data_IF_428542576259
#
_entry.id   IF_428542576259
#
_cell.length_a   1.000
_cell.length_b   1.000
_cell.length_c   1.000
_cell.angle_alpha   90.00
_cell.angle_beta   90.00
_cell.angle_gamma   90.00
#
_symmetry.space_group_name_H-M   'P 1'
#
loop_
_entity.id
_entity.type
_entity.pdbx_description
1 polymer ?
#
# COMPACT_ATOMS: atom_id res chain seq x y z
N UNK A 1 -0.97 25.15 -13.28
CA UNK A 1 -0.07 23.95 -12.26
C UNK A 1 -1.03 22.86 -12.50
N UNK A 2 -0.35 21.25 -12.54
CA UNK A 2 -1.37 20.67 -13.13
C UNK A 2 -1.45 19.58 -11.77
N UNK A 3 -3.13 19.46 -11.91
CA UNK A 3 -2.89 18.52 -10.19
C UNK A 3 -3.98 17.15 -10.50
N UNK A 4 -2.74 16.27 -9.62
CA UNK A 4 -2.93 14.86 -9.66
C UNK A 4 -4.05 14.47 -8.41
N UNK A 5 -4.87 13.56 -8.61
CA UNK A 5 -5.58 13.52 -7.80
C UNK A 5 -4.98 11.89 -6.83
N UNK A 6 -4.98 11.99 -5.73
CA UNK A 6 -3.88 11.40 -4.93
C UNK A 6 -5.64 10.45 -4.35
N UNK A 7 -5.51 9.12 -4.52
CA UNK A 7 -6.85 8.30 -3.97
C UNK A 7 -5.96 6.96 -2.97
N UNK A 8 -5.56 7.72 -1.69
CA UNK A 8 -5.04 6.97 -0.86
C UNK A 8 -5.14 7.28 0.37
N UNK A 9 -5.19 6.37 1.67
CA UNK A 9 -5.06 6.84 3.02
C UNK A 9 -3.96 7.76 3.10
N UNK A 10 -4.60 8.86 4.25
CA UNK A 10 -3.78 10.36 4.32
C UNK A 10 -2.73 10.09 4.71
N UNK A 11 -2.39 9.11 5.82
CA UNK A 11 -1.10 8.71 6.49
C UNK A 11 -0.24 8.16 5.51
N UNK A 12 -0.34 8.15 4.33
CA UNK A 12 0.20 6.85 3.13
C UNK A 12 0.35 8.19 1.81
N UNK A 13 0.07 9.24 1.79
CA UNK A 13 -0.07 9.91 0.58
C UNK A 13 1.02 11.07 0.45
N UNK A 14 1.55 11.09 2.02
CA UNK A 14 3.22 11.79 1.61
C UNK A 14 3.45 11.46 0.81
N UNK A 15 4.78 10.38 0.11
CA UNK A 15 5.67 10.33 -0.65
C UNK A 15 4.78 10.61 -2.29
N UNK A 16 3.20 10.20 -2.42
CA UNK A 16 2.55 10.63 -3.48
C UNK A 16 2.76 12.07 -3.71
N UNK A 17 2.48 13.12 -2.85
CA UNK A 17 2.61 14.36 -2.67
C UNK A 17 3.86 14.98 -3.11
N UNK A 18 4.74 14.51 -2.61
CA UNK A 18 6.42 15.03 -2.66
C UNK A 18 6.45 14.20 -3.99
N UNK A 19 6.19 13.26 -4.44
CA UNK A 19 6.83 12.63 -6.04
C UNK A 19 5.93 13.62 -6.92
N UNK A 20 4.85 14.16 -6.74
CA UNK A 20 4.15 15.19 -7.74
C UNK A 20 4.78 16.34 -8.08
N UNK A 21 5.60 16.72 -6.61
CA UNK A 21 6.03 18.55 -6.29
C UNK A 21 7.75 18.25 -7.15
N UNK A 22 8.08 17.18 -7.40
CA UNK A 22 9.45 17.48 -7.78
C UNK A 22 9.58 17.24 -9.54
N UNK A 23 7.89 17.30 -9.92
CA UNK A 23 7.86 17.02 -11.12
C UNK A 23 6.70 18.47 -11.53
N UNK A 24 6.72 19.59 -10.67
CA UNK A 24 5.70 20.52 -10.89
C UNK A 24 4.76 20.36 -10.51
N UNK A 25 4.24 19.36 -10.15
CA UNK A 25 2.46 19.03 -10.56
C UNK A 25 2.08 19.23 -8.78
N UNK A 26 0.81 19.46 -8.70
CA UNK A 26 0.18 19.89 -7.15
C UNK A 26 -0.47 18.38 -7.09
N UNK A 27 -0.78 17.99 -5.67
CA UNK A 27 -1.25 16.60 -5.20
C UNK A 27 -2.69 17.81 -4.87
N UNK A 28 -3.70 16.67 -5.24
CA UNK A 28 -5.26 16.87 -4.20
C UNK A 28 -5.59 15.38 -3.79
N UNK A 29 -5.50 15.13 -2.45
CA UNK A 29 -5.53 13.92 -1.96
C UNK A 29 -7.01 13.67 -1.69
N UNK A 30 -7.53 12.11 -2.06
CA UNK A 30 -8.77 12.30 -1.21
C UNK A 30 -8.62 10.28 -0.72
N UNK A 31 -9.10 9.96 0.59
CA UNK A 31 -8.84 9.24 0.95
C UNK A 31 -10.24 8.51 1.98
N UNK A 32 -10.63 7.93 0.85
CA UNK A 32 -12.29 7.22 1.25
C UNK A 32 -12.31 6.38 2.54
N UNK A 33 -10.55 5.42 2.92
CA UNK A 33 -10.43 4.82 3.38
C UNK A 33 -8.88 5.02 4.42
N UNK A 34 -9.31 5.15 5.92
CA UNK A 34 -8.08 5.64 6.76
C UNK A 34 -7.49 4.50 7.75
N UNK A 35 -5.95 4.54 7.32
CA UNK A 35 -5.55 3.66 8.33
C UNK A 35 -5.74 4.04 10.08
N UNK A 36 -6.13 3.17 10.87
CA UNK A 36 -5.88 3.33 12.18
C UNK A 36 -5.55 2.27 12.77
N UNK A 37 -4.28 2.63 14.39
CA UNK A 37 -3.25 1.60 14.74
C UNK A 37 -4.17 0.81 15.65
N UNK A 38 -4.02 -0.47 15.77
CA UNK A 38 -4.67 -0.87 16.86
C UNK A 38 -3.63 -1.53 17.92
N UNK A 39 -3.83 -0.23 18.66
CA UNK A 39 -3.18 0.04 19.97
C UNK A 39 -2.76 -0.81 20.93
N UNK A 40 -3.90 -1.95 20.87
CA UNK A 40 -3.81 -3.36 21.76
C UNK A 40 -2.31 -3.96 21.56
N UNK A 41 -2.75 -4.27 20.62
CA UNK A 41 -1.72 -5.36 18.93
C UNK A 41 -0.29 -4.86 19.63
N UNK A 42 -0.88 -3.36 19.11
CA UNK A 42 0.84 -2.85 19.16
C UNK A 42 1.53 -3.10 20.48
N UNK A 43 0.58 -2.84 21.85
CA UNK A 43 1.45 -2.92 23.07
C UNK A 43 2.11 -4.39 23.07
N UNK A 44 1.51 -5.19 22.39
CA UNK A 44 1.69 -6.82 22.56
C UNK A 44 2.55 -7.39 21.56
N UNK A 45 2.98 -6.38 21.38
CA UNK A 45 3.98 -6.64 19.50
C UNK A 45 5.18 -6.90 19.74
N UNK A 46 5.92 -6.29 20.45
CA UNK A 46 7.45 -6.21 21.24
C UNK A 46 7.69 -7.49 21.50
N UNK A 47 6.69 -8.24 22.19
CA UNK A 47 7.29 -9.10 22.96
C UNK A 47 7.04 -10.26 21.63
N UNK A 48 5.88 -10.21 20.80
CA UNK A 48 5.82 -11.03 19.90
C UNK A 48 6.85 -11.85 18.96
N UNK A 49 7.39 -10.19 18.44
CA UNK A 49 8.63 -10.01 17.56
C UNK A 49 9.54 -10.60 18.40
N UNK A 50 10.06 -10.50 19.64
CA UNK A 50 11.47 -10.94 19.97
C UNK A 50 11.16 -12.17 20.11
N UNK A 51 10.13 -13.55 20.02
CA UNK A 51 10.03 -14.45 20.43
C UNK A 51 10.12 -15.44 19.00
N UNK A 52 9.79 -14.63 17.77
CA UNK A 52 9.79 -15.18 16.27
C UNK A 52 10.92 -15.45 15.88
N UNK A 53 11.22 -16.47 15.25
CA UNK A 53 12.65 -16.95 14.51
C UNK A 53 12.09 -16.10 13.13
N UNK A 54 11.11 -15.43 12.33
CA UNK A 54 10.84 -15.00 11.39
C UNK A 54 9.88 -14.09 11.57
N UNK A 55 9.25 -13.37 10.48
CA UNK A 55 7.91 -12.00 10.44
C UNK A 55 7.97 -11.95 9.15
N UNK A 56 6.98 -12.08 8.96
CA UNK A 56 6.40 -11.76 7.47
C UNK A 56 5.64 -10.52 7.68
N UNK A 57 5.47 -9.77 6.80
CA UNK A 57 5.21 -8.04 6.57
C UNK A 57 4.30 -8.26 5.59
N UNK A 58 2.78 -8.07 5.79
CA UNK A 58 1.89 -8.36 4.51
C UNK A 58 1.70 -6.83 3.44
N UNK A 59 2.56 -5.58 4.04
CA UNK A 59 2.37 -4.41 3.72
C UNK A 59 3.06 -3.54 3.80
N UNK A 60 3.58 -2.78 3.41
CA UNK A 60 4.43 -1.29 3.58
C UNK A 60 3.52 -0.75 5.06
N UNK A 61 2.25 -0.35 5.28
CA UNK A 61 1.41 0.01 6.15
C UNK A 61 1.73 -0.86 7.64
N UNK A 62 1.83 -2.31 7.07
CA UNK A 62 1.94 -3.19 7.93
C UNK A 62 3.32 -3.28 8.84
N UNK A 63 4.23 -2.66 7.84
CA UNK A 63 5.81 -2.25 8.57
C UNK A 63 6.00 -1.07 9.23
N UNK A 64 5.12 0.07 8.53
CA UNK A 64 5.53 1.56 9.04
C UNK A 64 4.67 1.69 10.35
N UNK A 65 3.52 0.80 10.66
CA UNK A 65 2.59 1.02 11.73
C UNK A 65 3.28 0.45 12.85
N UNK A 66 4.11 -0.87 12.75
CA UNK A 66 4.38 -1.32 13.81
C UNK A 66 5.97 -1.36 13.98
N UNK A 67 6.97 -0.68 12.91
CA UNK A 67 8.25 -0.19 13.42
C UNK A 67 8.62 0.64 14.44
N UNK A 68 7.85 1.68 15.29
CA UNK A 68 8.18 2.30 16.35
C UNK A 68 8.07 1.79 17.54
N UNK A 69 7.44 0.12 17.59
CA UNK A 69 7.05 -0.74 18.48
C UNK A 69 8.03 -2.42 18.57
N UNK A 70 8.64 -2.27 17.60
CA UNK A 70 9.83 -3.34 17.06
C UNK A 70 11.06 -2.91 16.97
N UNK A 71 12.03 -3.84 17.32
CA UNK A 71 13.66 -3.52 16.91
C UNK A 71 14.03 -4.36 16.05
N UNK A 72 14.36 -3.73 15.20
CA UNK A 72 15.38 -4.64 13.65
C UNK A 72 17.13 -4.07 14.30
N UNK A 73 17.32 -4.71 15.67
CA UNK A 73 19.06 -4.89 15.47
C UNK A 73 19.51 -6.03 15.63
N UNK A 74 18.33 -7.20 15.43
CA UNK A 74 19.02 -8.50 15.47
C UNK A 74 18.78 -8.55 13.45
N UNK A 75 20.41 -8.85 13.50
CA UNK A 75 20.57 -8.89 11.71
C UNK A 75 20.58 -10.35 11.38
N UNK A 76 19.84 -11.11 12.08
CA UNK A 76 19.19 -12.81 12.51
C UNK A 76 18.12 -13.29 11.73
N UNK A 77 17.39 -12.84 12.47
CA UNK A 77 16.36 -12.33 11.92
C UNK A 77 15.67 -12.14 11.12
N UNK A 78 15.14 -13.06 10.30
CA UNK A 78 14.32 -13.26 8.55
C UNK A 78 12.90 -11.96 8.70
N UNK A 79 13.31 -11.17 8.06
CA UNK A 79 11.86 -10.40 7.97
C UNK A 79 11.58 -10.74 6.37
N UNK A 80 10.28 -11.09 6.15
CA UNK A 80 9.86 -11.28 4.95
C UNK A 80 9.03 -10.64 4.66
N UNK A 81 8.68 -10.22 3.44
CA UNK A 81 8.27 -8.64 2.64
C UNK A 81 6.93 -9.71 1.54
N UNK A 82 5.92 -9.15 1.34
CA UNK A 82 4.94 -10.05 0.82
C UNK A 82 5.50 -9.31 -0.77
N UNK A 83 6.24 -8.08 -0.91
CA UNK A 83 7.17 -7.46 -2.28
C UNK A 83 8.01 -6.86 -2.15
N UNK A 84 8.56 -6.07 -3.27
CA UNK A 84 9.39 -4.59 -2.99
C UNK A 84 9.17 -3.96 -2.56
N UNK A 85 7.74 -3.26 -2.48
CA UNK A 85 7.30 -2.15 -1.81
C UNK A 85 7.66 -2.34 0.14
N UNK A 86 7.19 -3.51 0.33
CA UNK A 86 7.43 -3.46 1.88
C UNK A 86 8.64 -3.86 2.00
N UNK A 87 9.54 -4.66 1.50
CA UNK A 87 10.83 -5.21 1.64
C UNK A 87 11.46 -3.81 1.35
N UNK A 88 11.51 -2.66 0.85
CA UNK A 88 11.79 -1.17 1.25
C UNK A 88 11.65 -0.44 2.23
N UNK A 89 10.69 -0.50 2.41
CA UNK A 89 9.59 0.62 3.97
C UNK A 89 10.26 -0.91 5.43
N UNK A 90 10.97 -2.38 5.03
CA UNK A 90 11.30 -3.11 6.01
C UNK A 90 12.91 -2.13 6.00
N UNK A 91 13.83 -1.77 5.10
CA UNK A 91 14.83 -1.50 4.88
C UNK A 91 14.88 0.20 5.51
N UNK A 92 14.23 0.86 4.52
CA UNK A 92 14.22 2.01 5.77
C UNK A 92 14.07 2.15 7.46
N UNK A 93 13.42 1.15 7.75
CA UNK A 93 13.22 1.46 9.22
C UNK A 93 14.25 0.44 9.67
N UNK A 94 15.20 -0.18 9.03
CA UNK A 94 16.44 -0.31 9.84
C UNK A 94 16.53 -1.64 9.84
N UNK A 95 15.80 -2.65 9.15
CA UNK A 95 15.90 -3.90 8.98
C UNK A 95 17.41 -4.14 7.97
N UNK A 96 17.74 -5.14 8.56
CA UNK A 96 18.88 -6.09 7.36
C UNK A 96 18.67 -7.46 6.85
N UNK A 97 18.00 -8.41 7.17
CA UNK A 97 17.97 -9.85 7.00
C UNK A 97 16.29 -9.40 6.18
N UNK A 98 16.26 -8.72 5.09
CA UNK A 98 14.98 -8.69 4.66
C UNK A 98 15.11 -9.79 3.18
N UNK A 99 13.70 -10.31 3.05
CA UNK A 99 13.83 -11.47 1.67
C UNK A 99 12.35 -10.64 0.81
N UNK A 100 12.18 -10.76 0.07
CA UNK A 100 11.20 -10.16 -0.73
C UNK A 100 11.16 -11.20 -2.27
N UNK A 101 9.74 -11.46 -2.87
CA UNK A 101 9.99 -11.83 -3.93
C UNK A 101 10.30 -10.78 -4.98
N UNK A 102 11.27 -11.09 -5.82
CA UNK A 102 11.28 -10.64 -7.29
C UNK A 102 10.31 -10.42 -8.10
N UNK A 103 9.54 -11.53 -8.27
CA UNK A 103 8.40 -11.26 -8.89
C UNK A 103 7.12 -11.35 -8.78
N UNK A 104 6.09 -10.77 -8.49
CA UNK A 104 4.54 -11.39 -8.21
C UNK A 104 5.05 -10.72 -6.70
N UNK A 105 3.93 -10.06 -5.84
CA UNK A 105 3.08 -9.54 -4.77
C UNK A 105 2.30 -9.66 -3.71
N UNK A 106 2.18 -11.51 -3.51
CA UNK A 106 0.93 -12.41 -3.29
C UNK A 106 1.57 -13.66 -2.35
N UNK A 107 0.96 -14.01 -1.71
CA UNK A 107 1.00 -15.34 -0.99
C UNK A 107 2.03 -16.33 -1.68
N UNK A 108 1.54 -16.35 -2.88
CA UNK A 108 1.95 -17.60 -3.27
C UNK A 108 3.62 -17.56 -4.12
N UNK A 109 3.62 -15.88 -4.24
CA UNK A 109 5.25 -15.78 -4.32
C UNK A 109 5.54 -15.81 -3.21
N UNK A 110 5.06 -15.33 -2.38
CA UNK A 110 6.12 -15.46 -0.69
C UNK A 110 6.50 -17.03 -0.33
N UNK A 111 5.67 -17.98 -0.69
CA UNK A 111 5.41 -19.04 -0.47
C UNK A 111 7.02 -20.11 -0.55
N UNK A 112 7.00 -19.22 -2.04
CA UNK A 112 8.52 -19.88 -2.72
C UNK A 112 9.64 -19.56 -3.09
N UNK A 113 9.86 -18.36 -1.83
CA UNK A 113 11.02 -18.33 -0.92
C UNK A 113 11.60 -18.64 -0.28
N UNK A 114 13.04 -19.03 -0.81
CA UNK A 114 14.19 -20.04 -0.13
C UNK A 114 14.23 -19.92 1.46
N UNK A 115 13.95 -18.84 1.92
CA UNK A 115 14.37 -18.49 3.49
C UNK A 115 13.51 -19.53 4.02
N UNK A 116 12.23 -20.09 3.87
CA UNK A 116 11.79 -21.31 4.51
C UNK A 116 11.91 -22.53 4.78
N UNK A 117 13.06 -22.62 4.01
CA UNK A 117 14.08 -23.95 3.79
C UNK A 117 15.15 -23.75 4.90
N UNK A 118 15.32 -22.18 5.14
CA UNK A 118 16.53 -22.20 6.04
C UNK A 118 15.85 -22.46 7.78
N UNK A 119 14.40 -22.11 7.53
CA UNK A 119 14.20 -21.98 9.10
C UNK A 119 14.01 -23.53 10.05
N UNK A 120 14.31 -23.85 11.06
CA UNK A 120 14.46 -25.42 11.76
C UNK A 120 12.82 -25.59 12.14
N UNK A 121 12.53 -26.89 11.87
CA UNK A 121 11.30 -27.53 12.13
C UNK A 121 10.60 -26.75 13.42
N UNK A 122 9.21 -26.24 13.20
CA UNK A 122 8.52 -25.51 14.48
C UNK A 122 9.34 -24.20 14.80
N UNK A 123 9.89 -23.66 13.99
CA UNK A 123 9.90 -22.69 14.18
C UNK A 123 8.76 -21.34 13.98
N UNK A 124 8.88 -20.69 14.84
CA UNK A 124 7.59 -19.64 15.01
C UNK A 124 7.83 -18.04 14.32
N UNK A 125 6.62 -18.21 13.37
CA UNK A 125 6.55 -16.99 12.44
C UNK A 125 5.16 -16.57 12.90
N UNK A 126 5.77 -15.10 13.17
CA UNK A 126 4.84 -13.88 13.27
C UNK A 126 4.32 -13.34 11.92
N UNK A 127 3.47 -13.45 12.06
CA UNK A 127 2.76 -12.41 10.70
C UNK A 127 2.18 -11.29 10.92
N UNK A 128 2.41 -9.73 10.72
CA UNK A 128 2.34 -8.60 10.62
C UNK A 128 1.49 -8.28 9.64
N UNK A 129 0.11 -7.82 9.99
CA UNK A 129 -0.95 -7.06 9.07
C UNK A 129 -2.43 -6.57 9.21
N UNK A 130 -3.00 -6.12 8.33
CA UNK A 130 -4.08 -5.18 8.61
C UNK A 130 -5.00 -6.32 9.09
N UNK A 131 -6.59 -5.73 10.35
CA UNK A 131 -6.91 -7.03 10.23
C UNK A 131 -8.13 -7.18 9.31
N UNK A 132 -8.18 -8.47 9.18
CA UNK A 132 -9.49 -9.15 8.09
C UNK A 132 -8.89 -9.53 6.97
N UNK A 133 -7.33 -9.63 7.11
CA UNK A 133 -6.27 -10.34 6.12
C UNK A 133 -6.75 -11.82 5.66
N UNK A 134 -6.36 -11.98 4.41
CA UNK A 134 -6.18 -12.88 4.16
C UNK A 134 -5.76 -14.52 4.92
N UNK A 135 -5.99 -15.59 5.62
CA UNK A 135 -5.78 -17.07 6.61
C UNK A 135 -4.67 -17.83 5.20
N UNK A 136 -4.76 -17.53 4.24
CA UNK A 136 -4.14 -18.91 3.29
C UNK A 136 -2.35 -18.65 3.15
N UNK A 137 -2.13 -17.47 4.02
CA UNK A 137 -0.38 -17.89 3.81
C UNK A 137 0.05 -18.66 5.20
N UNK A 138 -1.20 -17.89 6.53
CA UNK A 138 -1.11 -18.56 7.57
C UNK A 138 -1.20 -19.88 7.54
N UNK A 139 -2.14 -20.58 7.16
CA UNK A 139 -2.94 -21.84 6.88
C UNK A 139 -1.79 -22.83 6.15
N UNK A 140 -1.14 -21.89 5.34
CA UNK A 140 0.10 -22.68 4.15
C UNK A 140 1.29 -23.04 4.96
N UNK A 141 1.68 -22.03 5.61
CA UNK A 141 2.94 -22.10 6.79
C UNK A 141 2.98 -22.81 7.69
N UNK A 142 1.46 -23.75 8.30
CA UNK A 142 1.32 -24.43 9.85
C UNK A 142 1.45 -25.85 9.03
N UNK A 143 0.55 -25.80 7.75
CA UNK A 143 0.72 -27.23 6.72
C UNK A 143 2.29 -28.12 6.55
N UNK A 144 3.41 -26.65 6.65
CA UNK A 144 4.91 -26.68 6.68
C UNK A 144 5.41 -27.38 7.81
N UNK A 145 4.33 -26.76 8.81
CA UNK A 145 5.09 -27.21 10.06
C UNK A 145 5.43 -25.99 10.84
N UNK A 146 5.58 -24.97 10.82
CA UNK A 146 5.67 -23.89 11.41
C UNK A 146 4.87 -23.91 12.63
N UNK A 147 5.13 -22.78 13.60
CA UNK A 147 4.45 -22.38 14.71
C UNK A 147 3.89 -20.50 14.12
N UNK A 148 2.49 -20.80 13.69
CA UNK A 148 2.28 -19.09 13.01
C UNK A 148 1.75 -18.59 14.00
N UNK A 149 1.83 -16.67 14.59
CA UNK A 149 1.57 -16.24 14.94
C UNK A 149 0.82 -14.61 14.20
N UNK A 150 -0.36 -14.25 14.50
CA UNK A 150 -0.70 -13.31 13.89
C UNK A 150 -0.86 -12.25 14.79
N UNK A 151 -0.18 -10.98 14.21
CA UNK A 151 -0.59 -9.10 15.24
C UNK A 151 -1.30 -8.62 13.84
N UNK A 152 -2.55 -8.11 14.25
CA UNK A 152 -3.24 -7.36 13.74
C UNK A 152 -3.33 -6.28 13.97
N UNK A 153 -2.09 -4.97 13.33
CA UNK A 153 -1.60 -4.17 13.50
C UNK A 153 -2.46 -3.06 13.29
N UNK A 154 -3.54 -2.42 12.80
CA UNK A 154 -4.19 -1.42 12.32
C UNK A 154 -5.60 -1.76 11.69
N UNK A 155 -6.67 -1.19 11.82
CA UNK A 155 -7.55 -1.38 10.93
C UNK A 155 -7.39 -0.49 9.79
N UNK A 156 -8.63 -0.80 8.96
CA UNK A 156 -8.83 0.31 7.73
C UNK A 156 -10.48 0.12 7.91
N UNK A 157 -11.10 1.71 8.28
CA UNK A 157 -12.18 2.30 8.44
C UNK A 157 -12.43 3.02 7.32
N UNK A 158 -13.42 2.99 6.66
CA UNK A 158 -14.36 3.69 5.98
C UNK A 158 -14.23 5.27 6.24
N UNK A 159 -13.40 6.32 5.77
CA UNK A 159 -13.77 7.69 5.82
C UNK A 159 -14.70 8.38 5.01
N UNK A 160 -15.84 9.46 5.77
CA UNK A 160 -16.50 10.10 4.36
C UNK A 160 -15.43 11.29 4.49
N UNK A 161 -15.88 11.34 3.04
CA UNK A 161 -15.28 12.28 1.70
C UNK A 161 -16.12 13.23 1.71
N UNK A 162 -15.30 14.53 2.44
CA UNK A 162 -15.50 16.34 2.28
C UNK A 162 -15.07 16.70 0.77
N UNK A 163 -16.33 17.08 0.51
CA UNK A 163 -16.81 17.69 -0.70
C UNK A 163 -16.53 18.96 -1.43
N UNK A 164 -16.62 19.47 -0.53
CA UNK A 164 -17.07 20.99 -0.11
C UNK A 164 -15.72 22.25 -1.10
N UNK A 165 -14.81 21.29 -0.73
CA UNK A 165 -13.94 22.39 -1.76
C UNK A 165 -13.00 21.26 -2.89
N UNK A 166 -14.25 20.13 -3.29
CA UNK A 166 -13.64 20.04 -4.34
C UNK A 166 -13.88 20.61 -5.77
N UNK A 167 -12.73 20.65 -6.53
CA UNK A 167 -12.83 21.53 -8.14
C UNK A 167 -12.07 20.27 -8.89
N UNK A 168 -13.44 19.82 -9.53
CA UNK A 168 -13.19 18.75 -10.62
C UNK A 168 -13.11 19.64 -11.67
N UNK A 169 -12.83 20.99 -12.55
CA UNK A 169 -11.88 21.10 -13.24
C UNK A 169 -10.43 21.52 -12.92
N UNK A 170 -10.27 21.43 -11.85
CA UNK A 170 -8.44 21.78 -11.66
C UNK A 170 -7.84 20.40 -11.39
N UNK A 171 -8.61 19.43 -11.48
CA UNK A 171 -7.94 18.04 -11.82
C UNK A 171 -7.87 17.45 -12.85
N UNK A 172 -6.67 17.01 -13.59
CA UNK A 172 -6.22 16.84 -14.93
C UNK A 172 -6.20 15.15 -14.89
N UNK A 173 -5.47 14.63 -13.65
CA UNK A 173 -5.78 12.84 -13.36
C UNK A 173 -5.78 12.41 -12.38
N UNK A 174 -6.01 11.26 -12.14
CA UNK A 174 -5.99 10.53 -11.01
C UNK A 174 -4.55 9.19 -10.76
N UNK A 175 -4.20 9.07 -9.44
CA UNK A 175 -3.90 7.63 -9.07
C UNK A 175 -4.02 6.77 -7.83
N UNK A 176 -4.69 5.96 -8.24
CA UNK A 176 -5.49 5.11 -6.90
C UNK A 176 -4.75 3.85 -7.21
N UNK A 177 -4.43 3.36 -5.95
CA UNK A 177 -3.73 2.27 -5.11
C UNK A 177 -3.66 1.21 -5.15
N UNK A 178 -5.61 0.88 -4.92
CA UNK A 178 -6.01 -0.36 -4.36
C UNK A 178 -7.61 -0.23 -4.92
N UNK A 179 -7.82 -1.56 -5.07
CA UNK A 179 -9.60 -1.81 -5.41
C UNK A 179 -10.80 -1.47 -4.03
N UNK A 180 -10.15 -1.20 -3.22
CA UNK A 180 -10.73 -1.13 -2.55
C UNK A 180 -10.94 0.27 -2.10
N UNK A 181 -10.12 1.39 -2.39
CA UNK A 181 -10.06 2.91 -2.76
C UNK A 181 -10.92 3.15 -3.90
N UNK A 182 -10.67 2.49 -5.04
CA UNK A 182 -11.83 2.51 -6.22
C UNK A 182 -13.23 2.36 -5.62
N UNK A 183 -13.75 1.23 -4.95
CA UNK A 183 -15.30 1.07 -4.52
C UNK A 183 -15.67 2.11 -3.17
N UNK A 184 -14.78 2.59 -2.35
CA UNK A 184 -14.68 3.50 -1.78
C UNK A 184 -14.90 4.94 -1.82
N UNK A 185 -14.19 5.81 -3.02
CA UNK A 185 -14.43 6.69 -3.62
C UNK A 185 -15.80 6.72 -4.24
N UNK A 186 -15.85 5.77 -5.49
CA UNK A 186 -17.06 5.77 -6.46
C UNK A 186 -18.54 5.61 -5.69
N UNK A 187 -18.61 4.88 -4.52
CA UNK A 187 -19.60 4.75 -3.57
C UNK A 187 -20.13 6.36 -2.64
N UNK A 188 -19.01 7.45 -2.54
CA UNK A 188 -19.66 8.22 -2.10
C UNK A 188 -18.96 9.53 -3.41
N UNK A 189 -19.01 9.35 -4.61
CA UNK A 189 -18.80 10.88 -5.87
C UNK A 189 -20.34 11.55 -5.77
N UNK A 190 -20.39 12.59 -5.58
CA UNK A 190 -21.92 13.36 -5.59
C UNK A 190 -22.19 13.07 -7.13
N UNK A 191 -23.66 13.12 -7.43
CA UNK A 191 -24.05 13.08 -8.36
C UNK A 191 -23.60 14.43 -9.50
N UNK A 192 -23.32 15.52 -9.11
CA UNK A 192 -22.98 16.37 -9.76
C UNK A 192 -21.49 16.33 -10.39
N UNK A 193 -20.43 15.45 -9.47
CA UNK A 193 -19.59 14.79 -10.39
C UNK A 193 -19.10 13.67 -11.31
N UNK A 194 -19.98 13.18 -11.36
CA UNK A 194 -20.42 11.63 -11.83
C UNK A 194 -20.04 11.55 -12.75
N UNK A 195 -20.16 12.48 -14.21
CA UNK A 195 -19.83 12.63 -15.59
C UNK A 195 -17.80 12.75 -15.19
N UNK A 196 -17.14 13.70 -14.23
CA UNK A 196 -16.39 13.57 -14.17
C UNK A 196 -15.18 12.82 -13.90
N UNK A 197 -15.85 11.82 -12.82
CA UNK A 197 -14.79 10.85 -12.53
C UNK A 197 -15.07 9.69 -13.63
N UNK A 198 -16.51 9.02 -14.41
CA UNK A 198 -16.62 8.51 -15.25
C UNK A 198 -15.25 9.30 -16.33
N UNK A 199 -14.84 10.39 -16.85
CA UNK A 199 -14.23 11.00 -17.78
C UNK A 199 -12.35 11.22 -17.40
N UNK A 200 -12.08 11.39 -16.05
CA UNK A 200 -10.82 11.28 -15.81
C UNK A 200 -9.93 10.13 -16.06
N UNK A 201 -8.50 10.82 -16.51
CA UNK A 201 -7.69 9.81 -16.33
C UNK A 201 -7.08 9.33 -15.31
N UNK A 202 -7.23 7.76 -15.52
CA UNK A 202 -6.40 7.27 -13.78
C UNK A 202 -5.24 6.29 -14.18
N UNK A 203 -4.54 6.90 -13.08
CA UNK A 203 -3.62 5.65 -13.29
C UNK A 203 -3.44 4.99 -12.22
N UNK A 204 -2.82 3.62 -12.44
CA UNK A 204 -2.83 2.02 -11.26
C UNK A 204 -1.57 1.41 -11.69
N UNK A 205 -1.05 0.99 -10.55
CA UNK A 205 0.09 0.00 -10.65
C UNK A 205 -0.14 -1.23 -10.94
N UNK A 206 -1.74 -1.93 -10.82
CA UNK A 206 -2.20 -3.04 -11.15
C UNK A 206 -3.49 -3.79 -11.71
N UNK A 207 -3.28 -4.61 -13.10
CA UNK A 207 -4.68 -4.63 -13.81
C UNK A 207 -5.89 -4.82 -12.78
N UNK A 208 -5.98 -5.70 -11.95
CA UNK A 208 -6.94 -5.70 -10.85
C UNK A 208 -7.36 -4.66 -10.66
N UNK A 209 -6.97 -3.46 -9.97
CA UNK A 209 -7.43 -2.57 -9.83
C UNK A 209 -8.14 -1.49 -11.23
N UNK A 210 -7.64 -1.70 -12.16
CA UNK A 210 -7.91 -1.03 -13.18
C UNK A 210 -9.80 -2.21 -13.94
N UNK A 211 -9.36 -3.17 -13.31
CA UNK A 211 -10.65 -3.68 -13.73
C UNK A 211 -12.05 -3.02 -12.81
N UNK A 212 -11.68 -3.15 -11.30
CA UNK A 212 -12.64 -2.49 -9.94
C UNK A 212 -12.69 -0.81 -10.85
N UNK A 213 -11.49 -0.29 -11.82
CA UNK A 213 -12.27 1.11 -12.22
C UNK A 213 -13.01 0.92 -13.42
N UNK A 214 -13.21 0.08 -14.54
CA UNK A 214 -14.09 -0.14 -15.27
C UNK A 214 -15.36 -0.62 -14.86
N UNK A 215 -15.33 -1.44 -13.95
CA UNK A 215 -16.70 -2.11 -13.47
C UNK A 215 -17.18 -0.66 -12.19
N UNK A 216 -16.39 0.38 -11.86
CA UNK A 216 -16.96 1.50 -11.30
C UNK A 216 -17.35 2.25 -12.49
N UNK A 217 -17.40 2.61 -13.65
CA UNK A 217 -17.80 3.29 -14.98
C UNK A 217 -16.17 4.20 -15.27
N UNK A 218 -15.22 3.86 -14.85
CA UNK A 218 -14.44 4.97 -15.28
C UNK A 218 -13.76 4.02 -17.00
N UNK A 219 -14.18 5.38 -17.93
CA UNK A 219 -13.45 4.60 -19.18
C UNK A 219 -12.02 4.89 -19.36
N UNK A 220 -11.17 5.98 -18.83
CA UNK A 220 -9.73 6.16 -19.27
C UNK A 220 -8.60 5.69 -18.42
N UNK A 221 -8.14 4.61 -18.40
CA UNK A 221 -7.44 4.04 -17.21
C UNK A 221 -6.20 3.55 -18.22
N UNK A 222 -4.99 3.69 -16.88
CA UNK A 222 -3.66 3.21 -17.43
C UNK A 222 -2.67 2.51 -16.11
N UNK A 223 -2.30 1.26 -16.73
CA UNK A 223 -1.81 0.57 -15.86
C UNK A 223 -0.05 0.88 -15.82
N UNK A 224 0.32 1.33 -15.07
CA UNK A 224 1.96 1.71 -14.69
C UNK A 224 2.31 1.25 -14.08
N UNK A 225 4.10 1.28 -13.71
CA UNK A 225 4.72 0.60 -12.64
C UNK A 225 4.94 1.40 -11.49
N UNK A 226 4.47 2.68 -10.97
CA UNK A 226 4.47 3.66 -10.39
C UNK A 226 3.80 4.92 -10.39
N UNK A 227 3.57 5.74 -9.73
CA UNK A 227 2.75 7.48 -9.59
C UNK A 227 3.98 8.20 -10.46
N UNK A 228 5.25 8.03 -10.15
CA UNK A 228 6.96 8.55 -11.20
C UNK A 228 6.31 8.10 -12.31
N UNK A 229 6.05 7.26 -12.87
CA UNK A 229 5.96 6.07 -14.61
C UNK A 229 5.16 6.97 -14.87
N UNK A 230 3.56 7.35 -14.05
CA UNK A 230 2.28 8.16 -14.83
C UNK A 230 2.30 9.16 -14.83
N UNK A 231 3.17 10.20 -13.67
CA UNK A 231 3.89 11.85 -14.34
C UNK A 231 4.34 11.82 -15.42
N UNK A 232 5.25 11.04 -15.93
CA UNK A 232 6.11 10.91 -17.21
C UNK A 232 5.68 10.73 -18.05
N UNK A 233 4.28 10.47 -18.10
CA UNK A 233 3.45 9.99 -19.46
C UNK A 233 2.44 11.26 -19.80
N UNK A 234 2.86 12.29 -18.62
CA UNK A 234 1.15 12.92 -18.90
C UNK A 234 2.70 14.36 -19.13
N UNK A 235 1.87 15.52 -20.04
CA UNK A 235 2.29 16.66 -20.70
C UNK A 235 3.08 17.51 -19.60
N UNK A 236 4.37 18.13 -19.77
CA UNK A 236 5.07 18.89 -18.92
C UNK A 236 4.57 20.21 -18.92
N UNK A 237 4.04 21.20 -18.76
CA UNK A 237 4.08 22.37 -18.84
C UNK A 237 5.11 22.71 -19.04
N UNK A 238 5.09 23.53 -20.73
CA UNK A 238 6.03 24.39 -21.07
C UNK A 238 6.68 25.51 -20.22
N UNK A 239 7.40 25.78 -19.26
CA UNK A 239 7.58 27.31 -18.83
C UNK A 239 8.01 28.01 -19.67
N UNK A 240 7.19 28.86 -20.44
CA UNK A 240 7.65 30.00 -20.67
C UNK A 240 8.54 30.84 -20.47
N UNK A 241 9.92 30.60 -20.71
CA UNK A 241 10.68 31.39 -20.69
C UNK A 241 9.87 32.99 -21.19
N UNK A 242 10.51 33.62 -20.68
CA UNK A 242 10.30 34.83 -21.50
C UNK A 242 11.00 35.30 -22.16
N UNK A 243 11.23 35.72 -23.26
CA UNK A 243 12.27 36.48 -24.03
C UNK A 243 12.37 37.83 -23.50
#
# INVERSE_FOLDING_TARGET
MPVMLIVRPSARAGDDVYTCSQVGWRAWVLSPVEIEPDETALRGLKEQFSRADAVFWVSPTAVETAAPYVDFSDDLKAQIAVGQASGQALVRCGAKNVYAPQEGNDSEAVLRLPVWDTLPQGARVLIVRGRGGRDFLAESLKKKGFAVEIAEVYFRRPNELNWQDFDAESIDAAFIASGELVRGLFAQVPPQFSRFFESLLYFTHHPRIADALREAGAHHIRVVASLKAALSLLPKEQTDEPV
#
